data_IF_286959907249
#
_entry.id   IF_286959907249
#
_cell.length_a   1.000
_cell.length_b   1.000
_cell.length_c   1.000
_cell.angle_alpha   90.00
_cell.angle_beta   90.00
_cell.angle_gamma   90.00
#
_symmetry.space_group_name_H-M   'P 1'
#
loop_
_entity.id
_entity.type
_entity.pdbx_description
1 polymer ?
#
# COMPACT_ATOMS: atom_id res chain seq x y z
N UNK A 1 -5.23 -17.60 19.81
CA UNK A 1 -3.98 -17.98 18.85
C UNK A 1 -3.37 -17.04 18.27
N UNK A 2 -2.46 -16.57 18.42
CA UNK A 2 -1.53 -15.31 17.44
C UNK A 2 -2.36 -15.75 15.80
N UNK A 3 -3.27 -14.65 15.39
CA UNK A 3 -3.37 -15.18 13.83
C UNK A 3 -2.31 -14.82 13.08
N UNK A 4 -2.79 -15.76 11.98
CA UNK A 4 -0.61 -15.84 11.50
C UNK A 4 -0.71 -14.99 10.42
N UNK A 5 -1.49 -14.50 9.64
CA UNK A 5 -2.31 -14.57 8.65
C UNK A 5 -3.84 -13.14 8.29
N UNK A 6 -3.58 -11.79 8.00
CA UNK A 6 -4.60 -11.43 8.13
C UNK A 6 -5.47 -12.20 6.89
N UNK A 7 -7.16 -12.11 6.77
CA UNK A 7 -7.54 -12.44 5.74
C UNK A 7 -7.10 -11.13 4.54
N UNK A 8 -7.35 -11.57 3.17
CA UNK A 8 -7.24 -10.73 2.13
C UNK A 8 -8.04 -9.39 2.16
N UNK A 9 -7.30 -8.36 2.32
CA UNK A 9 -8.25 -7.10 1.92
C UNK A 9 -8.17 -6.28 1.04
N UNK A 10 -8.86 -5.43 0.84
CA UNK A 10 -8.96 -4.36 -0.61
C UNK A 10 -9.07 -2.88 -0.34
N UNK A 11 -7.86 -2.51 -0.86
CA UNK A 11 -8.15 -1.39 -0.84
C UNK A 11 -8.39 -0.06 -2.20
N UNK A 12 -9.34 0.78 -2.36
CA UNK A 12 -9.64 1.34 -3.14
C UNK A 12 -8.67 2.37 -3.33
N UNK A 13 -7.70 2.48 -4.32
CA UNK A 13 -7.14 3.97 -4.50
C UNK A 13 -7.96 4.76 -5.44
N UNK A 14 -8.21 5.89 -5.18
CA UNK A 14 -8.85 6.97 -5.70
C UNK A 14 -8.28 7.52 -6.23
N UNK A 15 -7.98 7.93 -7.72
CA UNK A 15 -6.83 8.94 -8.40
C UNK A 15 -7.41 10.03 -9.00
N UNK A 16 -8.93 10.75 -8.72
CA UNK A 16 -9.24 11.46 -8.84
C UNK A 16 -8.64 13.03 -8.08
N UNK A 17 -7.85 13.36 -8.47
CA UNK A 17 -6.60 14.10 -8.09
C UNK A 17 -7.40 15.92 -8.28
N UNK A 18 -8.39 16.09 -9.54
CA UNK A 18 -8.83 17.44 -9.40
C UNK A 18 -9.25 18.00 -8.36
N UNK A 19 -9.83 17.68 -7.02
CA UNK A 19 -10.19 18.47 -5.64
C UNK A 19 -8.74 17.92 -5.11
N UNK A 20 -7.61 18.00 -5.21
CA UNK A 20 -7.31 17.62 -4.17
C UNK A 20 -6.12 18.94 -3.80
N UNK A 21 -6.40 19.85 -4.24
CA UNK A 21 -5.75 21.14 -4.10
C UNK A 21 -6.89 21.82 -2.98
N UNK A 22 -7.47 21.83 -2.15
CA UNK A 22 -8.38 22.56 -1.12
C UNK A 22 -8.90 22.58 -0.09
N UNK A 23 -7.32 21.95 0.35
CA UNK A 23 -6.81 21.67 1.83
C UNK A 23 -7.99 21.02 2.58
N UNK A 24 -7.29 20.15 3.33
CA UNK A 24 -7.83 18.92 4.02
C UNK A 24 -8.38 17.79 3.16
N UNK A 25 -8.01 17.58 1.88
CA UNK A 25 -8.28 16.17 1.35
C UNK A 25 -8.27 15.35 2.12
N UNK A 26 -9.50 14.46 2.01
CA UNK A 26 -9.55 13.15 2.41
C UNK A 26 -9.41 12.25 1.73
N UNK A 27 -8.83 12.58 0.43
CA UNK A 27 -9.33 11.44 -0.67
C UNK A 27 -7.31 11.54 -0.83
N UNK A 28 -6.51 11.99 -0.44
CA UNK A 28 -4.98 11.77 -0.82
C UNK A 28 -4.61 10.52 -1.09
N UNK A 29 -4.84 9.54 0.19
CA UNK A 29 -5.05 7.98 0.27
C UNK A 29 -6.00 7.48 0.02
N UNK A 30 -5.88 5.71 -0.28
CA UNK A 30 -6.86 4.97 -0.27
C UNK A 30 -7.46 5.16 0.97
N UNK A 31 -9.23 4.39 1.03
CA UNK A 31 -9.94 4.05 2.63
C UNK A 31 -8.48 3.62 3.12
N UNK A 32 -8.73 4.00 4.74
CA UNK A 32 -7.85 2.98 5.79
C UNK A 32 -8.54 1.13 5.78
N UNK A 33 -7.18 0.59 5.64
CA UNK A 33 -7.20 -0.90 6.12
C UNK A 33 -6.78 -1.15 6.88
N UNK A 34 -7.34 -1.72 7.87
CA UNK A 34 -7.11 -2.29 9.20
C UNK A 34 -7.21 -3.99 9.16
N UNK A 35 -6.18 -4.53 9.06
CA UNK A 35 -5.55 -5.56 9.10
C UNK A 35 -5.88 -7.04 10.17
N UNK A 36 -6.22 -6.18 11.21
CA UNK A 36 -6.87 -6.44 12.65
C UNK A 36 -5.61 -6.55 13.50
N UNK A 37 -4.90 -7.11 13.18
CA UNK A 37 -3.43 -7.11 13.91
C UNK A 37 -2.31 -6.42 13.85
N UNK A 38 -1.55 -6.61 14.83
CA UNK A 38 -0.02 -5.74 14.32
C UNK A 38 0.42 -7.16 13.43
N UNK A 39 0.85 -6.92 12.34
CA UNK A 39 1.86 -7.69 11.47
C UNK A 39 2.97 -6.95 11.53
N UNK A 40 4.38 -8.01 11.19
CA UNK A 40 5.61 -7.95 10.53
C UNK A 40 6.14 -7.56 9.19
N UNK A 41 5.30 -8.59 8.22
CA UNK A 41 5.44 -8.01 6.82
C UNK A 41 4.28 -7.97 6.37
N UNK A 42 4.02 -7.25 5.14
CA UNK A 42 3.00 -7.11 4.07
C UNK A 42 2.90 -7.31 2.97
N UNK A 43 1.98 -8.09 2.48
CA UNK A 43 1.82 -8.73 0.90
C UNK A 43 1.10 -7.77 0.25
N UNK A 44 1.52 -6.94 -0.91
CA UNK A 44 0.60 -6.29 -1.45
C UNK A 44 0.85 -6.25 -2.90
N UNK A 45 -0.61 -6.66 -3.49
CA UNK A 45 -0.96 -6.60 -5.19
C UNK A 45 -1.20 -5.37 -5.52
N UNK A 46 -0.88 -4.92 -6.81
CA UNK A 46 -1.24 -3.66 -7.44
C UNK A 46 -1.42 -3.81 -8.59
N UNK A 47 -2.74 -3.57 -9.24
CA UNK A 47 -2.65 -3.63 -10.93
C UNK A 47 -2.09 -3.06 -11.38
N UNK A 48 -1.93 -3.26 -12.78
CA UNK A 48 -0.76 -2.20 -13.76
C UNK A 48 -1.85 -0.80 -13.68
N UNK A 49 -0.96 -0.06 -13.80
CA UNK A 49 -0.78 1.42 -13.62
C UNK A 49 -0.78 2.03 -15.05
N UNK A 50 -2.06 3.24 -15.11
CA UNK A 50 -2.44 4.12 -16.28
C UNK A 50 -1.12 4.45 -16.98
N UNK A 51 -0.26 5.08 -15.89
CA UNK A 51 0.85 5.82 -16.37
C UNK A 51 2.29 5.49 -15.53
N UNK A 52 3.17 5.80 -15.65
CA UNK A 52 4.62 5.86 -15.33
C UNK A 52 4.57 6.55 -13.61
N UNK A 53 4.24 6.06 -12.96
CA UNK A 53 3.50 6.16 -11.41
C UNK A 53 4.42 5.77 -10.32
N UNK A 54 4.98 6.70 -9.44
CA UNK A 54 5.00 6.06 -8.42
C UNK A 54 4.31 5.41 -7.26
N UNK A 55 4.12 4.54 -6.50
CA UNK A 55 2.83 4.50 -5.42
C UNK A 55 3.64 4.31 -4.11
N UNK A 56 2.51 4.87 -2.79
CA UNK A 56 3.46 5.25 -1.84
C UNK A 56 2.82 4.61 -1.19
N UNK A 57 3.30 3.20 -0.02
CA UNK A 57 2.50 2.15 0.54
C UNK A 57 2.55 2.72 2.24
N UNK A 58 2.21 3.40 2.77
CA UNK A 58 1.90 4.12 4.07
C UNK A 58 1.19 2.97 5.38
N UNK A 59 2.27 2.82 6.58
CA UNK A 59 1.89 2.17 6.63
C UNK A 59 1.50 2.48 8.43
N UNK A 60 0.42 2.56 9.88
CA UNK A 60 0.68 3.37 10.98
C UNK A 60 -0.09 2.33 11.98
N UNK A 61 0.24 2.69 13.11
CA UNK A 61 -0.02 1.74 14.17
C UNK A 61 -1.32 1.90 15.00
N UNK A 62 -1.91 3.13 14.62
CA UNK A 62 -3.36 3.50 14.95
C UNK A 62 -4.29 4.37 14.07
N UNK A 63 -5.47 4.30 13.85
CA UNK A 63 -6.40 4.85 13.10
C UNK A 63 -6.10 6.11 13.09
N UNK A 64 -5.88 7.31 13.74
CA UNK A 64 -6.13 8.31 13.59
C UNK A 64 -5.65 8.99 12.19
N UNK A 65 -6.60 10.18 12.15
CA UNK A 65 -5.95 10.90 10.80
C UNK A 65 -4.64 11.48 10.77
N UNK A 66 -4.61 12.39 12.25
CA UNK A 66 -3.72 12.97 12.84
C UNK A 66 -2.13 12.10 12.72
N UNK A 67 -2.15 10.79 13.32
CA UNK A 67 -0.94 10.34 13.33
C UNK A 67 -0.26 10.40 12.13
N UNK A 68 0.91 10.81 12.14
CA UNK A 68 2.02 11.38 10.81
C UNK A 68 1.87 9.18 10.07
N UNK A 69 1.69 8.81 8.92
CA UNK A 69 1.79 7.94 8.29
C UNK A 69 3.33 7.51 8.14
N UNK A 70 3.99 6.06 8.04
CA UNK A 70 5.10 6.43 8.01
C UNK A 70 5.06 5.56 6.62
N UNK A 71 5.99 6.39 5.79
CA UNK A 71 5.98 5.43 4.45
C UNK A 71 6.83 4.49 4.45
N UNK A 72 6.37 3.70 3.99
CA UNK A 72 7.08 1.69 4.26
C UNK A 72 7.88 1.70 2.86
N UNK A 73 6.99 1.59 2.28
CA UNK A 73 7.69 1.65 0.31
C UNK A 73 7.05 2.47 -0.59
N UNK A 74 8.14 2.78 -1.12
CA UNK A 74 7.87 3.03 -2.72
C UNK A 74 8.07 2.43 -3.90
N UNK A 75 7.35 2.49 -4.78
CA UNK A 75 7.48 2.00 -5.98
C UNK A 75 6.94 2.67 -7.04
N UNK A 76 7.91 2.25 -8.34
CA UNK A 76 8.62 3.53 -9.17
C UNK A 76 8.18 1.93 -10.27
N UNK A 77 7.40 2.49 -11.43
CA UNK A 77 6.94 1.79 -12.62
C UNK A 77 8.36 2.16 -13.44
N UNK A 78 9.28 2.91 -13.36
CA UNK A 78 10.46 3.20 -14.28
C UNK A 78 11.71 2.44 -13.64
N UNK A 79 11.60 1.89 -12.68
CA UNK A 79 13.20 1.45 -11.79
C UNK A 79 13.52 -0.09 -12.54
N UNK A 80 14.12 0.33 -13.24
CA UNK A 80 14.54 -1.04 -14.23
C UNK A 80 16.18 -1.53 -13.25
N UNK A 81 15.18 -2.77 -12.51
CA UNK A 81 16.94 -3.77 -12.14
C UNK A 81 17.09 -3.40 -10.41
N UNK A 82 15.94 -2.68 -9.92
CA UNK A 82 16.45 -2.27 -8.47
C UNK A 82 15.89 -4.04 -7.50
N UNK A 83 16.73 -4.62 -7.25
CA UNK A 83 16.49 -5.97 -6.25
C UNK A 83 16.23 -5.76 -5.22
N UNK A 84 15.95 -4.10 -4.40
CA UNK A 84 15.15 -3.79 -3.46
C UNK A 84 13.84 -3.27 -3.64
N UNK A 85 13.33 -3.19 -5.04
CA UNK A 85 11.95 -2.91 -5.81
C UNK A 85 11.74 -3.70 -6.44
N UNK A 86 11.21 -5.09 -5.95
CA UNK A 86 10.60 -5.61 -6.79
C UNK A 86 9.37 -5.06 -7.48
N UNK A 87 9.50 -4.21 -8.66
CA UNK A 87 8.66 -2.93 -9.32
C UNK A 87 9.54 -3.10 -11.06
N UNK A 88 9.43 -3.95 -11.48
CA UNK A 88 9.54 -3.49 -13.02
C UNK A 88 7.85 -3.78 -13.61
N UNK A 89 7.13 -2.92 -13.92
CA UNK A 89 5.82 -2.76 -14.22
C UNK A 89 5.39 -1.57 -15.40
N UNK A 90 6.33 -2.09 -16.50
CA UNK A 90 6.25 -2.17 -17.87
C UNK A 90 4.74 -3.45 -18.20
N UNK A 91 3.88 -2.30 -18.51
CA UNK A 91 2.19 -3.46 -18.62
C UNK A 91 1.93 -4.88 -17.66
N UNK A 92 2.39 -5.33 -16.60
CA UNK A 92 2.06 -5.90 -15.65
C UNK A 92 1.84 -5.39 -14.51
N UNK A 93 1.23 -6.13 -13.78
CA UNK A 93 0.51 -6.43 -12.35
C UNK A 93 1.50 -6.74 -11.33
N UNK A 94 1.71 -5.95 -10.27
CA UNK A 94 2.80 -5.60 -9.43
C UNK A 94 2.19 -6.70 -8.16
N UNK A 95 3.27 -7.26 -7.87
CA UNK A 95 3.36 -7.70 -6.48
C UNK A 95 4.55 -8.06 -5.34
N UNK A 96 4.46 -7.19 -3.93
CA UNK A 96 5.45 -7.03 -3.75
C UNK A 96 5.40 -7.34 -1.97
N UNK A 97 5.96 -7.52 -1.41
CA UNK A 97 6.20 -8.31 -0.34
C UNK A 97 7.19 -7.05 0.72
N UNK A 98 7.34 -6.90 1.78
CA UNK A 98 7.97 -5.70 2.69
C UNK A 98 7.62 -5.96 4.15
N UNK A 99 9.03 -5.40 4.85
CA UNK A 99 8.68 -5.54 6.48
C UNK A 99 7.46 -4.45 7.17
N UNK A 100 6.97 -3.95 7.74
CA UNK A 100 6.10 -2.76 7.88
C UNK A 100 5.80 -2.48 9.65
N UNK A 101 7.05 -3.82 10.72
CA UNK A 101 7.29 -3.27 11.89
C UNK A 101 6.13 -3.62 12.56
N UNK A 102 5.08 -4.43 13.16
CA UNK A 102 4.23 -4.43 13.82
C UNK A 102 2.98 -3.25 13.24
N UNK A 103 2.70 -2.90 12.35
CA UNK A 103 1.93 -1.80 12.02
C UNK A 103 0.32 -2.55 11.42
N UNK A 104 -0.46 -2.23 12.10
CA UNK A 104 -2.05 -2.98 11.92
C UNK A 104 -2.76 -2.04 10.55
N UNK A 105 -2.43 -0.82 10.47
CA UNK A 105 -3.61 0.15 9.56
C UNK A 105 -2.92 0.42 8.32
N UNK A 106 -3.25 0.50 7.15
CA UNK A 106 -2.16 0.47 5.68
C UNK A 106 -2.91 1.67 4.85
N UNK A 107 -2.11 2.45 4.60
CA UNK A 107 -2.71 2.93 3.15
C UNK A 107 -2.23 3.01 1.94
N UNK A 108 -2.24 3.63 1.15
CA UNK A 108 -1.66 3.69 -0.51
C UNK A 108 -1.95 4.68 -0.95
N UNK A 109 -1.08 5.55 -1.69
CA UNK A 109 -0.99 6.61 -2.80
C UNK A 109 -0.31 6.45 -3.44
N UNK A 110 -1.39 6.78 -4.91
CA UNK A 110 -0.60 6.98 -6.11
C UNK A 110 0.05 8.74 -6.42
N UNK A 111 1.49 8.98 -6.45
CA UNK A 111 2.20 9.86 -6.73
C UNK A 111 1.68 10.57 -7.94
N UNK A 112 1.30 10.14 -8.97
CA UNK A 112 0.68 11.01 -10.07
C UNK A 112 -1.05 10.14 -10.46
N UNK A 113 -1.52 11.18 -11.48
CA UNK A 113 -2.60 10.72 -12.30
C UNK A 113 -3.07 9.64 -12.50
N UNK A 114 -3.87 8.88 -12.03
CA UNK A 114 -4.55 7.75 -13.56
C UNK A 114 -5.76 7.80 -13.76
N UNK A 115 -5.78 7.16 -14.73
CA UNK A 115 -7.28 7.20 -15.42
C UNK A 115 -8.45 6.64 -15.46
N UNK A 116 -8.63 5.71 -14.09
CA UNK A 116 -9.62 4.99 -13.46
C UNK A 116 -9.04 4.37 -12.55
N UNK A 117 -9.95 4.21 -11.16
CA UNK A 117 -9.88 3.51 -9.89
C UNK A 117 -9.47 2.07 -10.05
N UNK A 118 -8.89 1.97 -8.81
CA UNK A 118 -8.03 0.28 -8.84
C UNK A 118 -7.86 -0.17 -7.71
N UNK A 119 -8.48 -1.05 -7.80
CA UNK A 119 -8.34 -2.39 -6.20
C UNK A 119 -7.15 -3.07 -6.18
N UNK A 120 -6.62 -2.46 -4.82
CA UNK A 120 -5.47 -3.03 -4.63
C UNK A 120 -5.75 -4.42 -3.13
N UNK A 121 -4.91 -5.28 -3.58
CA UNK A 121 -5.27 -6.52 -2.44
C UNK A 121 -4.06 -6.36 -1.55
N UNK A 122 -4.08 -6.17 -0.42
CA UNK A 122 -3.67 -6.34 1.19
C UNK A 122 -3.34 -7.69 1.74
N UNK A 123 -2.25 -7.74 2.40
CA UNK A 123 -2.62 -8.94 3.31
C UNK A 123 -1.17 -9.08 4.48
N UNK A 124 -1.67 -8.73 4.91
CA UNK A 124 -0.53 -8.67 6.79
C UNK A 124 -0.35 -9.93 6.77
N UNK A 125 0.87 -10.85 7.42
CA UNK A 125 1.71 -11.48 7.72
C UNK A 125 2.74 -11.58 8.64
N UNK A 126 2.91 -12.72 9.61
CA UNK A 126 3.67 -12.93 10.78
C UNK A 126 4.89 -13.97 9.86
N UNK A 127 6.01 -13.78 10.21
CA UNK A 127 7.37 -15.18 10.15
C UNK A 127 6.93 -16.30 11.43
N UNK A 128 6.94 -17.31 10.50
CA UNK A 128 6.57 -18.56 11.36
C UNK A 128 7.73 -18.79 12.41
N UNK A 129 7.00 -18.79 14.24
CA UNK A 129 7.50 -18.74 15.12
C UNK A 129 7.92 -20.59 14.82
N UNK A 130 9.36 -20.39 14.50
CA UNK A 130 10.01 -21.75 14.89
C UNK A 130 9.68 -22.40 15.84
N UNK A 131 9.35 -23.32 16.23
CA UNK A 131 9.39 -24.14 17.56
C UNK A 131 10.41 -24.71 17.40
#
# INVERSE_FOLDING_TARGET
>A
MAQFASDWKTATLDFDRSSEFTGDDVDQFSSLVDLGEGYEYLSVFIPALSASGTVSVWAQRDAAIATVPMVIHILDDDATGSFLHATSSGDGDIYVIFRIGGARYVRIRANADQTANRLFQIKGFNRQATV
#
